data_IF_963106105093
#
_entry.id   IF_963106105093
#
_cell.length_a   1.000
_cell.length_b   1.000
_cell.length_c   1.000
_cell.angle_alpha   90.00
_cell.angle_beta   90.00
_cell.angle_gamma   90.00
#
_symmetry.space_group_name_H-M   'P 1'
#
loop_
_entity.id
_entity.type
_entity.pdbx_description
1 polymer ?
#
# COMPACT_ATOMS: atom_id res chain seq x y z
N UNK A 1 -15.78 5.86 -3.40
CA UNK A 1 -15.98 4.25 -3.15
C UNK A 1 -14.98 3.32 -3.96
N UNK A 2 -14.83 2.24 -3.68
CA UNK A 2 -14.20 1.21 -4.37
C UNK A 2 -14.31 -0.20 -4.61
N UNK A 3 -14.70 -1.04 -5.16
CA UNK A 3 -14.32 -2.26 -4.67
C UNK A 3 -13.44 -2.57 -4.73
N UNK A 4 -13.09 -4.08 -3.69
CA UNK A 4 -12.66 -4.69 -3.46
C UNK A 4 -12.69 -6.41 -3.38
N UNK A 5 -12.21 -7.45 -3.23
CA UNK A 5 -12.39 -8.76 -2.92
C UNK A 5 -13.26 -9.09 -2.04
N UNK A 6 -13.60 -8.07 -0.70
CA UNK A 6 -14.27 -8.25 0.51
C UNK A 6 -15.84 -7.66 0.12
N UNK A 7 -15.75 -6.61 -1.01
CA UNK A 7 -17.22 -6.09 -1.15
C UNK A 7 -16.75 -4.42 -1.40
N UNK A 8 -17.51 -2.95 -1.35
CA UNK A 8 -17.25 -1.93 -1.42
C UNK A 8 -16.42 -1.72 0.06
N UNK A 9 -15.49 -0.58 0.08
CA UNK A 9 -15.12 0.11 0.28
C UNK A 9 -14.77 1.95 0.17
N UNK A 10 -14.36 2.38 1.18
CA UNK A 10 -14.26 3.85 1.37
C UNK A 10 -12.75 4.19 1.31
N UNK A 11 -11.99 4.92 0.67
CA UNK A 11 -10.74 5.31 0.75
C UNK A 11 -10.71 6.36 1.71
N UNK A 12 -10.04 6.15 2.75
CA UNK A 12 -9.88 7.20 4.15
C UNK A 12 -8.36 8.14 4.03
N UNK A 13 -7.40 7.73 3.67
CA UNK A 13 -6.28 7.86 3.21
C UNK A 13 -5.49 7.19 1.87
N UNK A 14 -4.79 8.27 1.33
CA UNK A 14 -4.13 8.06 -0.12
C UNK A 14 -2.91 8.63 0.30
N UNK A 15 -1.92 7.77 -0.44
CA UNK A 15 -0.59 8.29 -1.00
C UNK A 15 -0.22 7.99 -2.41
N UNK A 16 0.25 9.26 -2.93
CA UNK A 16 0.89 8.82 -4.37
C UNK A 16 2.52 9.21 -4.59
N UNK A 17 3.11 8.54 -5.20
CA UNK A 17 4.54 8.23 -5.36
C UNK A 17 5.10 8.27 -6.36
N UNK A 18 5.24 9.55 -7.30
CA UNK A 18 5.52 9.66 -8.87
C UNK A 18 6.90 8.96 -8.82
N UNK A 19 7.18 8.32 -10.03
CA UNK A 19 8.22 7.39 -10.02
C UNK A 19 8.37 7.40 -11.46
N UNK A 20 9.61 7.15 -12.12
CA UNK A 20 10.16 7.13 -13.38
C UNK A 20 11.18 5.81 -13.89
N UNK A 21 10.88 5.65 -14.73
CA UNK A 21 12.02 4.41 -15.25
C UNK A 21 11.99 4.78 -16.96
N UNK A 22 13.65 4.98 -17.42
CA UNK A 22 13.94 5.13 -18.38
C UNK A 22 12.79 6.71 -18.73
N UNK A 23 11.90 6.29 -19.66
CA UNK A 23 11.13 7.56 -20.54
C UNK A 23 9.52 7.20 -19.80
N UNK A 24 9.50 5.83 -19.18
CA UNK A 24 7.91 5.92 -18.44
C UNK A 24 7.96 6.42 -16.93
N UNK A 25 6.82 6.96 -17.31
CA UNK A 25 6.11 7.97 -15.98
C UNK A 25 5.53 6.91 -15.20
N UNK A 26 5.13 6.75 -14.24
CA UNK A 26 4.15 5.79 -13.08
C UNK A 26 4.02 6.62 -11.57
N UNK A 27 3.05 6.38 -11.14
CA UNK A 27 2.65 6.44 -10.00
C UNK A 27 2.41 5.10 -9.17
N UNK A 28 3.31 4.91 -8.12
CA UNK A 28 2.42 3.69 -6.86
C UNK A 28 1.76 4.57 -5.80
N UNK A 29 0.13 4.06 -5.89
CA UNK A 29 -0.80 4.46 -4.49
C UNK A 29 -0.90 3.79 -3.54
N UNK A 30 -0.53 4.20 -1.77
CA UNK A 30 -1.37 3.39 -1.45
C UNK A 30 -2.22 3.74 -0.62
N UNK A 31 -2.92 2.85 -0.50
CA UNK A 31 -4.72 3.64 0.47
C UNK A 31 -4.82 2.65 1.46
N UNK A 32 -5.41 3.59 2.67
CA UNK A 32 -5.89 2.85 4.01
C UNK A 32 -7.83 3.17 3.70
N UNK A 33 -8.22 2.13 3.43
CA UNK A 33 -9.37 1.86 3.18
C UNK A 33 -10.48 1.23 4.32
N UNK A 34 -12.09 1.62 4.50
CA UNK A 34 -12.60 1.20 5.47
C UNK A 34 -13.63 0.23 4.80
N UNK A 35 -13.94 -1.05 4.95
CA UNK A 35 -15.12 -1.22 4.39
C UNK A 35 -16.53 -1.08 5.34
N UNK A 36 -17.71 -1.23 4.65
CA UNK A 36 -19.19 -1.07 4.85
C UNK A 36 -19.09 -1.22 6.69
N UNK A 37 -18.35 -2.50 7.33
CA UNK A 37 -18.74 -3.52 8.29
C UNK A 37 -17.77 -2.63 9.10
N UNK A 38 -16.79 -1.62 8.67
CA UNK A 38 -15.86 -1.04 9.42
C UNK A 38 -13.93 -1.84 9.60
N UNK A 39 -13.79 -2.91 8.79
CA UNK A 39 -12.66 -3.37 8.55
C UNK A 39 -11.74 -2.58 7.68
N UNK A 40 -10.26 -2.39 8.29
CA UNK A 40 -9.31 -1.92 7.67
C UNK A 40 -8.44 -2.54 6.54
N UNK A 41 -8.36 -1.87 5.35
CA UNK A 41 -7.92 -2.71 3.90
C UNK A 41 -6.76 -1.51 3.72
N UNK A 42 -5.46 -2.27 3.72
CA UNK A 42 -4.23 -1.30 3.14
C UNK A 42 -4.31 -2.29 1.44
N UNK A 43 -4.08 -1.25 0.82
CA UNK A 43 -4.42 -1.45 -0.77
C UNK A 43 -2.86 -0.66 -1.38
N UNK A 44 -2.12 -1.67 -2.01
CA UNK A 44 -1.15 -1.27 -2.78
C UNK A 44 -1.87 -1.54 -4.68
N UNK A 45 -1.18 -0.04 -4.95
CA UNK A 45 -1.96 -0.22 -6.42
C UNK A 45 -0.43 0.72 -7.54
N UNK A 46 -0.50 0.60 -8.43
CA UNK A 46 0.10 1.57 -9.45
C UNK A 46 -0.27 1.97 -10.89
N UNK A 47 -0.27 2.93 -11.23
CA UNK A 47 -1.05 4.01 -12.30
C UNK A 47 0.01 4.76 -12.92
N UNK A 48 -0.27 4.28 -14.68
CA UNK A 48 0.55 4.75 -15.70
C UNK A 48 -0.39 5.78 -16.13
N UNK A 49 0.06 7.10 -16.58
CA UNK A 49 -0.73 7.87 -17.52
C UNK A 49 -2.17 8.36 -17.04
N UNK A 50 -2.05 8.10 -15.61
CA UNK A 50 -3.43 8.69 -15.25
C UNK A 50 -4.63 7.81 -14.60
N UNK A 51 -4.35 6.58 -15.68
CA UNK A 51 -5.07 5.49 -14.93
C UNK A 51 -4.51 4.09 -14.00
N UNK A 52 -5.47 4.16 -13.10
CA UNK A 52 -4.86 2.60 -12.42
C UNK A 52 -4.63 1.57 -13.81
N UNK A 53 -4.12 0.80 -13.41
CA UNK A 53 -3.63 -0.26 -14.55
C UNK A 53 -3.29 -1.22 -13.92
N UNK A 54 -4.06 -2.14 -13.26
CA UNK A 54 -4.26 -3.54 -13.12
C UNK A 54 -3.54 -4.09 -11.01
N UNK A 55 -4.73 -4.98 -10.88
CA UNK A 55 -4.30 -5.85 -9.40
C UNK A 55 -4.10 -4.97 -8.75
N UNK A 56 -4.17 -4.58 -8.07
CA UNK A 56 -4.74 -3.58 -6.96
C UNK A 56 -4.13 -5.01 -5.74
N UNK A 57 -3.12 -5.16 -4.85
CA UNK A 57 -2.48 -6.14 -4.15
C UNK A 57 -3.38 -5.12 -2.96
N UNK A 58 -4.56 -5.59 -2.12
CA UNK A 58 -5.31 -5.06 -1.32
C UNK A 58 -4.82 -6.10 0.41
N UNK A 59 -4.52 -5.81 1.42
CA UNK A 59 -4.12 -6.81 2.53
C UNK A 59 -5.24 -6.38 3.54
N UNK A 60 -6.02 -6.83 3.85
CA UNK A 60 -6.45 -7.19 5.84
C UNK A 60 -5.72 -7.11 6.54
N UNK A 61 -6.20 -6.28 7.64
CA UNK A 61 -5.55 -6.61 8.87
C UNK A 61 -4.37 -7.74 9.39
N UNK A 62 -5.21 -9.05 9.26
CA UNK A 62 -4.89 -9.92 8.94
C UNK A 62 -3.50 -10.41 8.14
N UNK A 63 -3.72 -10.68 7.43
CA UNK A 63 -2.63 -10.73 5.81
C UNK A 63 -1.55 -9.31 6.51
N UNK A 64 -1.48 -8.13 6.99
CA UNK A 64 -0.28 -7.36 7.40
C UNK A 64 0.10 -7.67 8.29
N UNK A 65 -0.59 -8.98 9.72
CA UNK A 65 0.19 -9.19 10.53
C UNK A 65 1.23 -10.31 10.19
N UNK A 66 0.56 -11.24 9.23
CA UNK A 66 1.06 -11.98 8.88
C UNK A 66 2.81 -11.96 7.55
N UNK A 67 2.53 -10.23 6.54
CA UNK A 67 3.58 -10.13 6.29
C UNK A 67 4.66 -9.50 7.26
N UNK A 68 4.09 -9.03 8.85
CA UNK A 68 5.21 -8.57 9.21
C UNK A 68 6.04 -9.72 10.04
N UNK A 69 5.20 -10.89 10.61
CA UNK A 69 5.83 -11.96 11.00
C UNK A 69 6.82 -12.94 9.94
N UNK A 70 7.02 -12.36 8.59
CA UNK A 70 7.38 -13.04 7.31
C UNK A 70 8.33 -11.96 7.18
N UNK A 71 8.59 -10.73 7.67
CA UNK A 71 9.66 -9.92 7.51
C UNK A 71 10.45 -9.96 8.61
N UNK A 72 10.66 -10.65 9.57
CA UNK A 72 10.93 -10.68 10.38
C UNK A 72 12.33 -12.18 10.19
N UNK A 73 11.73 -13.21 9.07
CA UNK A 73 12.66 -13.76 8.67
C UNK A 73 13.39 -13.19 7.19
N UNK A 74 13.13 -12.44 6.93
CA UNK A 74 13.94 -11.68 6.05
C UNK A 74 14.49 -10.12 6.61
N UNK A 75 15.64 -10.02 7.49
CA UNK A 75 15.66 -8.88 8.20
C UNK A 75 16.66 -7.57 7.11
N UNK A 76 16.97 -7.86 5.73
CA UNK A 76 17.31 -6.40 5.74
C UNK A 76 15.36 -5.98 4.83
N UNK A 77 14.98 -6.64 4.15
CA UNK A 77 14.08 -6.68 3.78
C UNK A 77 12.60 -5.94 4.33
N UNK A 78 13.08 -6.06 5.99
CA UNK A 78 12.10 -6.03 6.90
C UNK A 78 12.78 -4.04 7.32
N UNK A 79 14.42 -3.98 7.17
CA UNK A 79 14.88 -2.75 7.51
C UNK A 79 14.56 -1.82 5.81
N UNK A 80 14.64 -2.12 4.74
CA UNK A 80 14.09 -1.38 3.66
C UNK A 80 12.75 -0.89 3.95
N UNK A 81 11.71 -1.81 4.61
CA UNK A 81 10.44 -1.17 4.40
C UNK A 81 10.00 0.09 5.85
N UNK A 82 10.74 -0.42 6.57
CA UNK A 82 10.80 0.29 8.32
C UNK A 82 11.42 1.78 7.54
N UNK A 83 12.19 2.32 6.73
CA UNK A 83 12.50 3.69 6.39
C UNK A 83 11.20 4.49 5.54
N UNK A 84 10.56 3.30 5.60
CA UNK A 84 8.89 3.98 4.68
C UNK A 84 8.12 4.66 5.81
N UNK A 85 8.46 3.83 7.33
CA UNK A 85 7.37 4.71 8.27
C UNK A 85 8.28 5.29 9.34
N UNK A 86 9.31 5.68 8.58
CA UNK A 86 10.04 6.32 9.52
C UNK A 86 10.90 5.50 10.87
N UNK A 87 12.21 5.37 11.13
CA UNK A 87 13.11 4.80 12.05
C UNK A 87 12.42 5.91 13.77
N UNK A 88 11.55 6.52 14.13
CA UNK A 88 11.52 7.40 14.60
C UNK A 88 12.24 8.58 15.37
N UNK A 89 13.02 8.67 13.64
CA UNK A 89 14.50 9.67 13.81
C UNK A 89 13.97 10.54 12.56
N UNK A 90 13.64 11.51 12.56
CA UNK A 90 13.98 12.27 11.93
C UNK A 90 13.70 12.76 10.11
N UNK A 91 12.87 13.31 9.73
CA UNK A 91 13.05 14.36 9.09
C UNK A 91 12.90 14.06 7.34
N UNK A 92 11.35 13.99 6.88
CA UNK A 92 10.97 14.77 5.38
C UNK A 92 9.49 14.80 5.69
#
# INVERSE_FOLDING_TARGET
>A
MTTTPWGKATALESVSVPQRAAEKRFSSQVELLETGDGERLVRFSYATSGAVRRGPVTFRERDLAKLAALLCRAPELGRALRTVTGDGVGNV
#
